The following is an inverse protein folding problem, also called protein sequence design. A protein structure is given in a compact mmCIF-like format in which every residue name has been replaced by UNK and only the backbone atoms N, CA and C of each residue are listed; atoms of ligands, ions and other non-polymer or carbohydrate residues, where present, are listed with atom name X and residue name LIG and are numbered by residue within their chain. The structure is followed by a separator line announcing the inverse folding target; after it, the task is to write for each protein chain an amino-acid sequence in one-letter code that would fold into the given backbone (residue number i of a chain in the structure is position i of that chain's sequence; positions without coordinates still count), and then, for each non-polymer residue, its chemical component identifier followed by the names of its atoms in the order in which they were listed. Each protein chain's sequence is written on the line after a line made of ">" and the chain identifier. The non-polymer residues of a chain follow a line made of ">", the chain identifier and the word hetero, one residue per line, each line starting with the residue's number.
data_IF_209961800686
#
_entry.id   IF_209961800686
#
_cell.length_a   1.000
_cell.length_b   1.000
_cell.length_c   1.000
_cell.angle_alpha   90.00
_cell.angle_beta   90.00
_cell.angle_gamma   90.00
#
_symmetry.space_group_name_H-M   'P 1'
#
loop_
_entity.id
_entity.type
_entity.pdbx_description
1 polymer ?
#
# COMPACT_ATOMS: atom_id res chain seq x y z
N UNK A 1 50.26 -53.37 10.46
CA UNK A 1 49.21 -52.30 9.76
C UNK A 1 48.26 -52.43 10.68
N UNK A 2 47.82 -51.93 11.60
CA UNK A 2 46.50 -52.68 12.66
C UNK A 2 45.52 -51.30 11.88
N UNK A 3 44.57 -51.97 11.21
CA UNK A 3 43.06 -51.29 11.19
C UNK A 3 42.49 -50.38 12.07
N UNK A 4 42.17 -48.98 11.56
CA UNK A 4 41.89 -48.01 12.18
C UNK A 4 40.64 -48.69 13.20
N UNK A 5 40.85 -48.42 14.70
CA UNK A 5 39.67 -48.69 15.97
C UNK A 5 38.73 -48.22 15.03
N UNK A 6 36.99 -48.96 15.08
CA UNK A 6 36.24 -48.51 14.58
C UNK A 6 35.66 -47.19 15.15
N UNK A 7 36.58 -46.62 16.38
CA UNK A 7 36.12 -45.33 16.93
C UNK A 7 36.68 -44.28 15.73
N UNK A 8 38.28 -44.51 15.74
CA UNK A 8 38.90 -43.76 14.97
C UNK A 8 38.06 -43.11 13.54
N UNK A 9 38.04 -44.22 12.87
CA UNK A 9 37.20 -44.44 11.44
C UNK A 9 35.73 -43.49 11.57
N UNK A 10 34.80 -43.62 12.35
CA UNK A 10 34.08 -42.76 13.13
C UNK A 10 34.53 -41.22 13.03
N UNK A 11 35.79 -40.98 14.00
CA UNK A 11 35.94 -39.74 14.45
C UNK A 11 36.44 -39.06 12.92
N UNK A 12 37.04 -39.92 12.05
CA UNK A 12 37.70 -39.22 10.84
C UNK A 12 36.02 -39.00 9.88
N UNK A 13 34.84 -39.88 9.75
CA UNK A 13 33.83 -39.77 9.27
C UNK A 13 33.22 -37.71 9.96
N UNK A 14 33.00 -37.90 10.99
CA UNK A 14 32.33 -36.87 12.10
C UNK A 14 32.97 -35.87 11.94
N UNK A 15 34.38 -35.84 11.06
CA UNK A 15 35.02 -34.79 10.81
C UNK A 15 35.09 -34.51 9.70
N UNK A 16 35.01 -35.29 9.00
CA UNK A 16 34.39 -34.84 7.36
C UNK A 16 33.36 -34.36 7.31
N UNK A 17 32.23 -34.96 7.75
CA UNK A 17 31.20 -34.19 7.97
C UNK A 17 30.80 -32.65 8.17
N UNK A 18 31.53 -32.60 9.55
CA UNK A 18 31.93 -31.05 10.11
C UNK A 18 32.76 -29.89 9.64
N UNK A 19 33.51 -30.76 9.27
CA UNK A 19 34.64 -29.18 8.44
C UNK A 19 34.80 -29.40 7.15
N UNK A 20 33.59 -29.66 6.41
CA UNK A 20 33.38 -29.67 5.27
C UNK A 20 33.82 -28.07 4.42
N UNK A 21 34.77 -28.14 3.21
CA UNK A 21 35.80 -27.32 2.70
C UNK A 21 34.38 -26.47 1.79
N UNK A 22 34.31 -24.94 2.31
CA UNK A 22 33.38 -24.17 1.42
C UNK A 22 33.80 -23.60 0.24
N UNK A 23 32.98 -22.86 -0.52
CA UNK A 23 32.93 -21.88 -1.41
C UNK A 23 33.65 -20.56 -0.77
N UNK A 24 34.36 -19.70 -1.67
CA UNK A 24 34.48 -18.84 -1.47
C UNK A 24 32.95 -17.60 -2.03
N UNK A 25 32.35 -16.74 -1.20
CA UNK A 25 31.34 -16.00 -1.15
C UNK A 25 32.15 -14.49 -1.78
N UNK A 26 33.65 -13.89 -2.14
CA UNK A 26 34.30 -12.93 -2.19
C UNK A 26 33.54 -12.63 -3.89
N UNK A 27 32.54 -11.16 -4.07
CA UNK A 27 32.28 -11.14 -5.13
C UNK A 27 30.57 -11.22 -5.65
N UNK A 28 30.53 -12.22 -4.69
CA UNK A 28 29.03 -12.73 -5.03
C UNK A 28 28.26 -12.86 -3.86
N UNK A 29 28.57 -12.11 -3.00
CA UNK A 29 26.89 -11.72 -1.54
C UNK A 29 27.94 -10.65 -0.87
N UNK A 30 27.07 -9.72 -0.28
CA UNK A 30 27.27 -8.76 0.52
C UNK A 30 27.53 -9.44 2.17
N UNK A 31 28.53 -8.71 2.66
CA UNK A 31 29.18 -9.02 3.56
C UNK A 31 27.82 -8.77 5.01
N UNK A 32 27.52 -9.25 5.81
CA UNK A 32 26.68 -8.56 7.02
C UNK A 32 27.44 -7.57 7.85
N UNK A 33 26.46 -6.23 8.10
CA UNK A 33 27.14 -5.71 8.83
C UNK A 33 25.98 -4.42 9.12
N UNK A 34 26.07 -3.80 10.14
CA UNK A 34 24.93 -3.34 10.91
C UNK A 34 25.42 -1.47 10.77
N UNK A 35 24.62 -0.62 11.27
CA UNK A 35 25.36 0.52 11.35
C UNK A 35 26.03 0.79 12.76
N UNK A 36 27.58 1.52 13.02
CA UNK A 36 28.37 1.35 14.34
C UNK A 36 28.10 3.02 14.73
N UNK A 37 27.22 2.30 15.78
CA UNK A 37 26.28 3.49 16.84
C UNK A 37 27.79 4.44 17.22
N UNK A 38 29.36 3.61 16.87
CA UNK A 38 30.37 4.89 17.68
C UNK A 38 30.62 5.81 16.66
N UNK A 39 29.91 5.66 15.45
CA UNK A 39 29.94 6.82 14.28
C UNK A 39 28.82 8.32 14.88
N UNK A 40 28.02 8.31 15.92
CA UNK A 40 27.02 8.60 16.44
C UNK A 40 25.79 8.39 15.95
N UNK A 41 24.48 9.15 16.17
CA UNK A 41 23.44 9.06 15.66
C UNK A 41 22.90 9.55 14.59
N UNK A 42 23.05 8.89 13.35
CA UNK A 42 22.79 9.46 11.76
C UNK A 42 21.47 8.34 11.46
N UNK A 43 20.67 8.77 11.37
CA UNK A 43 19.27 8.19 10.69
C UNK A 43 19.40 7.83 9.54
N UNK A 44 19.68 8.26 8.77
CA UNK A 44 19.67 7.92 7.40
C UNK A 44 20.62 6.59 7.07
N UNK A 45 21.76 6.91 7.74
CA UNK A 45 22.48 5.74 8.06
C UNK A 45 22.35 4.91 8.15
N UNK A 46 21.56 4.68 9.62
CA UNK A 46 20.73 4.02 10.00
C UNK A 46 19.80 2.82 9.24
N UNK A 47 18.78 3.51 8.34
CA UNK A 47 18.57 2.73 7.93
C UNK A 47 19.24 2.63 6.41
N UNK A 48 19.79 3.02 5.99
CA UNK A 48 20.48 2.35 4.62
C UNK A 48 21.20 1.17 5.17
N UNK A 49 21.77 1.22 5.97
CA UNK A 49 22.50 -0.21 7.12
C UNK A 49 21.28 -1.28 7.17
N UNK A 50 20.33 -1.07 7.23
CA UNK A 50 19.15 -2.06 6.97
C UNK A 50 19.38 -3.56 5.97
N UNK A 51 19.54 -3.08 4.53
CA UNK A 51 20.07 -3.55 3.40
C UNK A 51 21.26 -5.36 3.91
N UNK A 52 22.10 -4.52 4.74
CA UNK A 52 23.03 -5.75 5.02
C UNK A 52 23.13 -6.21 6.57
N UNK A 53 21.52 -5.37 7.24
CA UNK A 53 21.69 -6.07 8.37
C UNK A 53 21.26 -7.70 8.35
N UNK A 54 19.83 -8.00 7.62
CA UNK A 54 20.02 -9.28 7.57
C UNK A 54 18.33 -9.45 8.05
N UNK A 55 17.98 -10.42 7.45
CA UNK A 55 16.43 -10.83 7.78
C UNK A 55 15.52 -9.95 7.45
N UNK A 56 14.39 -9.76 8.35
CA UNK A 56 13.58 -8.69 7.53
C UNK A 56 14.03 -7.19 7.54
N UNK A 57 15.36 -6.65 8.19
CA UNK A 57 15.97 -5.55 7.85
C UNK A 57 16.44 -5.22 6.37
N UNK A 58 16.93 -6.29 5.93
CA UNK A 58 16.97 -6.48 4.85
C UNK A 58 16.05 -6.24 3.91
N UNK A 59 15.09 -6.63 4.38
CA UNK A 59 13.78 -7.04 2.78
C UNK A 59 13.57 -5.24 3.23
N UNK A 60 12.87 -4.70 4.35
CA UNK A 60 12.60 -3.23 4.22
C UNK A 60 13.90 -2.53 3.55
N UNK A 61 14.95 -3.17 3.40
CA UNK A 61 16.06 -2.29 2.89
C UNK A 61 15.95 -2.48 1.27
N UNK A 62 15.78 -3.26 0.82
CA UNK A 62 15.47 -4.09 -0.47
C UNK A 62 13.93 -2.96 -0.82
N UNK A 63 13.46 -3.22 -0.08
CA UNK A 63 12.08 -2.34 -0.19
C UNK A 63 11.91 -0.36 -0.21
N UNK A 64 12.66 0.15 0.17
CA UNK A 64 13.44 1.18 -0.09
C UNK A 64 13.67 1.48 -1.29
N UNK A 65 15.03 0.37 -1.60
CA UNK A 65 16.22 0.31 -2.90
C UNK A 65 14.52 0.55 -4.08
N UNK A 66 13.90 -0.77 -4.19
CA UNK A 66 12.64 -1.07 -5.05
C UNK A 66 11.93 0.42 -5.32
N UNK A 67 11.17 0.81 -4.10
CA UNK A 67 10.27 2.02 -4.20
C UNK A 67 11.49 3.02 -4.77
N UNK A 68 12.41 3.47 -4.11
CA UNK A 68 13.66 4.79 -5.17
C UNK A 68 13.30 4.16 -6.76
N UNK A 69 13.68 3.23 -7.20
CA UNK A 69 13.61 2.51 -8.63
C UNK A 69 11.89 2.89 -9.48
N UNK A 70 11.34 2.77 -8.81
CA UNK A 70 9.64 2.77 -9.05
C UNK A 70 9.97 4.98 -9.54
N UNK A 71 9.94 5.41 -8.02
CA UNK A 71 9.91 6.91 -8.58
C UNK A 71 11.00 7.09 -9.17
N UNK A 72 11.96 6.95 -9.85
CA UNK A 72 13.45 7.65 -10.46
C UNK A 72 12.73 6.61 -12.07
N UNK A 73 12.13 5.50 -12.02
CA UNK A 73 12.00 5.24 -13.62
C UNK A 73 11.50 6.55 -14.54
N UNK A 74 12.30 6.53 -15.85
CA UNK A 74 11.51 6.95 -16.71
C UNK A 74 11.46 6.14 -17.82
N UNK A 75 10.30 6.57 -18.90
CA UNK A 75 10.77 5.60 -20.17
C UNK A 75 11.73 5.90 -20.67
N UNK A 76 12.60 7.16 -20.64
CA UNK A 76 13.64 7.37 -21.59
C UNK A 76 14.91 6.41 -21.38
N UNK A 77 14.44 5.96 -20.13
CA UNK A 77 15.49 4.52 -19.31
C UNK A 77 15.56 2.75 -20.34
N UNK A 78 14.43 3.38 -21.03
CA UNK A 78 13.94 2.36 -21.87
C UNK A 78 14.71 2.17 -23.43
N UNK A 79 14.63 1.75 -24.10
CA UNK A 79 15.37 1.01 -25.52
C UNK A 79 14.00 1.62 -26.49
N UNK A 80 14.09 2.61 -27.44
CA UNK A 80 12.81 2.50 -28.00
C UNK A 80 12.67 1.55 -29.46
N UNK A 81 11.82 0.96 -28.86
CA UNK A 81 11.06 -0.66 -30.11
C UNK A 81 10.24 -0.28 -31.32
N UNK A 82 10.25 -0.75 -32.47
CA UNK A 82 10.09 -0.37 -33.52
C UNK A 82 8.43 -0.07 -33.86
N UNK A 83 7.85 -0.80 -32.57
CA UNK A 83 6.30 -0.69 -32.55
C UNK A 83 5.93 0.75 -32.12
N UNK A 84 6.89 1.43 -31.36
CA UNK A 84 6.46 2.47 -30.69
C UNK A 84 5.82 3.94 -31.47
N UNK A 85 4.79 4.15 -30.75
CA UNK A 85 4.32 5.32 -31.62
C UNK A 85 4.96 6.64 -32.01
N UNK A 86 4.76 7.77 -32.72
CA UNK A 86 5.74 8.66 -33.05
C UNK A 86 6.20 9.66 -31.75
N UNK A 87 4.95 9.70 -30.49
CA UNK A 87 5.35 10.36 -29.66
C UNK A 87 6.49 9.69 -28.15
N UNK A 88 6.20 8.43 -28.38
CA UNK A 88 7.25 7.37 -27.69
C UNK A 88 8.77 7.60 -28.28
N UNK A 89 8.75 8.14 -29.20
CA UNK A 89 10.06 8.60 -29.84
C UNK A 89 10.78 9.73 -29.49
N UNK A 90 9.99 10.66 -29.35
CA UNK A 90 10.18 12.13 -29.03
C UNK A 90 10.82 12.01 -27.18
N UNK A 91 12.15 12.20 -26.95
CA UNK A 91 12.94 12.42 -25.72
C UNK A 91 11.88 13.14 -24.45
N UNK A 92 11.79 13.97 -25.13
CA UNK A 92 10.96 15.24 -23.59
C UNK A 92 10.05 14.22 -23.07
N UNK A 93 8.74 13.65 -23.87
CA UNK A 93 7.64 12.73 -23.64
C UNK A 93 8.39 11.78 -22.86
N UNK A 94 9.25 11.02 -23.43
CA UNK A 94 10.15 9.67 -22.55
C UNK A 94 10.46 10.05 -21.68
N UNK A 95 10.79 11.52 -21.43
CA UNK A 95 11.48 12.11 -19.75
C UNK A 95 10.49 12.67 -19.10
N UNK A 96 9.34 12.95 -19.16
CA UNK A 96 8.21 13.44 -18.63
C UNK A 96 6.60 11.98 -17.99
N UNK A 97 7.41 11.07 -18.82
CA UNK A 97 6.65 9.42 -18.31
C UNK A 97 7.05 9.02 -17.49
N UNK A 98 6.30 8.57 -16.24
CA UNK A 98 6.40 8.27 -14.93
C UNK A 98 5.74 6.76 -14.82
N UNK A 99 6.39 5.77 -13.95
CA UNK A 99 6.05 4.77 -13.42
C UNK A 99 4.60 4.89 -12.55
N UNK A 100 3.43 4.27 -12.99
CA UNK A 100 2.44 4.41 -12.68
C UNK A 100 2.00 3.69 -11.06
N UNK A 101 1.95 3.96 -9.90
CA UNK A 101 1.83 3.39 -8.67
C UNK A 101 1.21 3.96 -8.29
N UNK A 102 0.44 2.05 -7.42
CA UNK A 102 -0.81 1.25 -7.25
C UNK A 102 -0.60 1.51 -5.64
N UNK A 103 -1.09 2.30 -4.88
CA UNK A 103 -1.03 2.09 -3.33
C UNK A 103 -2.08 0.95 -2.74
N UNK A 104 -2.11 0.22 -2.14
CA UNK A 104 -3.09 -0.50 -1.48
C UNK A 104 -2.94 -0.78 0.30
N UNK A 105 -4.38 -0.20 0.76
CA UNK A 105 -3.81 -0.64 2.04
C UNK A 105 -5.36 -0.83 3.25
N UNK A 106 -5.42 -1.59 4.30
CA UNK A 106 -6.26 -1.95 4.97
C UNK A 106 -6.87 -1.11 5.51
N UNK A 107 -7.85 -1.20 6.17
CA UNK A 107 -8.41 -0.04 7.46
C UNK A 107 -8.27 0.54 8.45
N UNK A 108 -7.50 -0.68 9.29
CA UNK A 108 -6.90 -0.22 10.44
C UNK A 108 -5.45 0.87 10.29
N UNK A 109 -5.08 0.62 9.21
CA UNK A 109 -4.24 1.99 8.81
C UNK A 109 -4.58 3.26 8.97
N UNK A 110 -5.65 3.41 8.45
CA UNK A 110 -6.46 4.58 8.58
C UNK A 110 -6.87 4.63 10.08
N UNK A 111 -7.54 3.71 10.84
CA UNK A 111 -7.94 4.05 11.99
C UNK A 111 -6.34 4.57 12.73
N UNK A 112 -5.17 4.23 12.49
CA UNK A 112 -4.21 4.30 12.58
C UNK A 112 -3.48 5.61 12.60
N UNK A 113 -2.47 6.09 13.35
CA UNK A 113 -1.35 7.44 12.57
C UNK A 113 -1.01 7.69 11.63
N UNK A 114 -1.09 6.01 10.53
CA UNK A 114 -0.40 6.12 9.19
C UNK A 114 -1.31 6.59 8.08
N UNK A 115 -2.36 6.94 8.74
CA UNK A 115 -3.61 7.82 7.84
C UNK A 115 -2.65 9.10 7.37
N UNK A 116 -2.41 9.88 8.37
CA UNK A 116 -1.36 10.82 8.03
C UNK A 116 -0.20 11.18 6.81
N UNK A 117 0.34 10.00 7.38
CA UNK A 117 1.50 9.41 5.95
C UNK A 117 0.70 8.84 4.37
N UNK A 118 -0.31 8.25 4.58
CA UNK A 118 -1.02 7.96 3.36
C UNK A 118 -1.60 9.40 2.66
N UNK A 119 -1.95 10.16 3.54
CA UNK A 119 -2.67 11.86 3.47
C UNK A 119 -1.69 12.69 2.56
N UNK A 120 -0.40 12.36 3.15
CA UNK A 120 1.03 13.01 2.60
C UNK A 120 1.30 12.49 1.05
N UNK A 121 1.40 11.38 0.62
CA UNK A 121 1.42 10.37 -0.81
C UNK A 121 0.12 11.40 -1.46
N UNK A 122 -0.73 11.07 -0.79
CA UNK A 122 -1.89 11.73 -1.90
C UNK A 122 -2.00 13.46 -2.10
N UNK A 123 -2.16 13.59 -0.89
CA UNK A 123 -1.29 15.19 -1.00
C UNK A 123 -0.50 15.68 -2.05
N UNK A 124 0.50 15.12 -2.09
CA UNK A 124 1.62 15.59 -3.07
C UNK A 124 1.44 15.07 -4.38
N UNK A 125 0.63 13.98 -4.67
CA UNK A 125 0.06 13.43 -6.11
C UNK A 125 1.31 12.68 -6.52
N UNK A 126 1.58 12.01 -5.16
CA UNK A 126 3.11 10.87 -5.50
C UNK A 126 2.75 9.71 -5.38
N UNK A 127 1.00 8.97 -5.47
CA UNK A 127 0.86 8.01 -6.47
C UNK A 127 -0.90 8.22 -7.24
N UNK A 128 -0.97 7.08 -7.71
CA UNK A 128 -1.99 7.33 -8.73
C UNK A 128 -3.37 6.39 -9.01
N UNK A 129 -3.16 5.52 -7.93
CA UNK A 129 -4.44 4.87 -7.82
C UNK A 129 -4.22 4.12 -6.56
N UNK A 130 -5.47 4.48 -5.37
CA UNK A 130 -5.64 3.68 -4.26
C UNK A 130 -6.66 2.69 -4.58
N UNK A 131 -6.49 1.56 -3.95
CA UNK A 131 -7.50 0.92 -3.41
C UNK A 131 -7.39 0.24 -1.81
N UNK A 132 -8.39 0.42 -0.79
CA UNK A 132 -8.54 0.26 0.46
C UNK A 132 -9.73 -0.56 0.94
N UNK A 133 -10.45 -0.85 1.74
CA UNK A 133 -11.79 -1.90 2.08
C UNK A 133 -12.57 -0.37 2.92
N UNK A 134 -13.92 -0.82 3.48
CA UNK A 134 -14.83 0.24 3.50
C UNK A 134 -14.23 1.26 4.77
N UNK A 135 -13.55 0.39 5.76
CA UNK A 135 -13.31 1.22 6.82
C UNK A 135 -11.97 2.11 6.41
N UNK A 136 -11.48 1.67 5.74
CA UNK A 136 -10.40 2.82 5.58
C UNK A 136 -10.69 4.20 4.62
N UNK A 137 -12.01 4.25 4.28
CA UNK A 137 -12.98 5.26 3.76
C UNK A 137 -13.76 5.94 5.02
N UNK A 138 -14.31 5.13 5.87
CA UNK A 138 -15.29 5.92 6.80
C UNK A 138 -14.18 6.57 7.94
N UNK A 139 -13.35 5.88 8.06
CA UNK A 139 -11.98 6.30 9.45
C UNK A 139 -11.91 7.49 8.85
N UNK A 140 -11.55 7.75 7.65
CA UNK A 140 -10.67 9.03 7.04
C UNK A 140 -11.89 10.04 7.33
N UNK A 141 -12.96 10.26 6.81
CA UNK A 141 -14.03 10.74 6.93
C UNK A 141 -14.85 11.19 8.77
N UNK A 142 -14.35 10.26 9.10
CA UNK A 142 -15.02 10.28 10.63
C UNK A 142 -14.16 10.88 11.40
N UNK A 143 -12.72 11.00 11.05
CA UNK A 143 -11.09 11.25 12.01
C UNK A 143 -11.61 12.68 11.62
N UNK A 144 -12.56 13.83 10.81
CA UNK A 144 -12.48 15.03 10.20
C UNK A 144 -13.71 15.45 11.17
N UNK A 145 -14.57 14.72 11.75
CA UNK A 145 -15.81 14.62 12.53
C UNK A 145 -15.64 14.73 13.94
N UNK A 146 -15.03 13.48 14.57
CA UNK A 146 -14.47 13.69 15.41
C UNK A 146 -12.88 12.82 15.87
N UNK A 147 -12.45 12.34 16.95
CA UNK A 147 -11.07 11.79 17.11
C UNK A 147 -10.97 10.57 17.53
N UNK A 148 -10.01 9.88 16.97
CA UNK A 148 -9.92 8.70 17.37
C UNK A 148 -8.95 8.30 18.70
N UNK A 149 -8.76 7.46 20.06
CA UNK A 149 -7.19 7.83 20.99
C UNK A 149 -6.78 6.62 20.86
N UNK A 150 -5.87 6.79 22.22
CA UNK A 150 -5.32 5.10 22.47
C UNK A 150 -5.93 4.50 23.47
N UNK A 151 -5.92 3.69 23.60
CA UNK A 151 -6.98 2.45 23.98
C UNK A 151 -5.58 1.14 24.53
N UNK A 152 -6.33 0.04 24.85
CA UNK A 152 -4.98 -0.95 24.88
C UNK A 152 -5.94 -2.12 24.10
N UNK A 153 -5.10 -3.51 23.91
CA UNK A 153 -5.42 -4.21 23.37
C UNK A 153 -6.45 -5.43 24.38
N UNK A 154 -6.42 -5.27 25.59
CA UNK A 154 -6.76 -6.02 26.59
C UNK A 154 -7.93 -5.44 27.05
N UNK A 155 -8.32 -4.04 26.74
CA UNK A 155 -9.57 -3.58 27.33
C UNK A 155 -10.94 -4.59 27.02
N UNK A 156 -11.80 -4.99 28.03
CA UNK A 156 -12.85 -5.46 28.33
C UNK A 156 -14.18 -5.21 27.47
N UNK A 157 -14.28 -5.97 26.38
CA UNK A 157 -15.46 -5.42 25.40
C UNK A 157 -16.61 -5.46 26.13
N UNK A 158 -16.92 -6.35 26.93
CA UNK A 158 -18.36 -5.68 27.43
C UNK A 158 -18.68 -4.20 28.20
N UNK A 159 -17.53 -3.92 28.94
CA UNK A 159 -17.07 -3.27 29.94
C UNK A 159 -17.01 -1.31 28.46
N UNK A 160 -16.27 -1.92 27.39
CA UNK A 160 -16.62 -0.88 26.59
C UNK A 160 -17.81 -0.49 25.71
N UNK A 161 -18.36 -1.62 25.27
CA UNK A 161 -20.03 -1.69 24.95
C UNK A 161 -21.34 -1.04 25.84
N UNK A 162 -20.91 -1.15 26.82
CA UNK A 162 -21.74 -0.28 28.28
C UNK A 162 -21.22 1.31 28.28
N UNK A 163 -20.08 1.59 27.78
CA UNK A 163 -20.13 2.91 27.73
C UNK A 163 -19.93 3.66 26.70
N UNK A 164 -20.23 3.30 25.52
CA UNK A 164 -20.45 3.66 23.87
C UNK A 164 -18.95 3.47 23.18
N UNK A 165 -17.98 2.96 23.47
CA UNK A 165 -16.87 3.11 23.06
C UNK A 165 -16.74 2.17 21.99
N UNK A 166 -16.04 1.90 20.52
CA UNK A 166 -15.36 0.69 20.15
C UNK A 166 -13.89 0.47 20.23
N UNK A 167 -13.52 -0.71 20.07
CA UNK A 167 -11.96 -0.75 20.25
C UNK A 167 -11.46 -1.57 18.67
N UNK A 168 -10.48 -0.46 18.24
CA UNK A 168 -10.01 -1.58 17.09
C UNK A 168 -8.16 -1.53 17.60
N UNK A 169 -8.15 -2.54 18.02
CA UNK A 169 -6.75 -3.02 18.13
C UNK A 169 -6.78 -2.85 19.41
N UNK A 170 -5.33 -1.24 19.78
CA UNK A 170 -5.30 -0.43 20.73
C UNK A 170 -5.80 0.93 20.98
N UNK A 171 -6.60 1.01 19.97
CA UNK A 171 -7.36 2.06 19.40
C UNK A 171 -8.88 2.04 20.25
N UNK A 172 -9.37 3.37 20.74
CA UNK A 172 -10.65 3.31 21.01
C UNK A 172 -11.52 4.54 20.22
N UNK A 173 -12.62 4.82 19.62
CA UNK A 173 -13.53 5.32 18.89
C UNK A 173 -15.05 5.28 19.83
N UNK A 174 -15.54 6.36 20.15
CA UNK A 174 -16.35 6.73 20.74
C UNK A 174 -17.75 6.71 19.54
N UNK A 175 -18.29 6.27 20.49
CA UNK A 175 -19.78 6.08 19.34
C UNK A 175 -20.53 7.53 18.63
N UNK A 176 -20.44 8.34 19.47
CA UNK A 176 -21.03 9.39 19.20
C UNK A 176 -19.99 10.19 17.83
N UNK A 177 -19.00 9.83 17.57
CA UNK A 177 -18.48 10.00 16.35
C UNK A 177 -19.07 8.91 14.95
N UNK A 178 -19.77 8.06 15.18
CA UNK A 178 -20.59 7.33 14.08
C UNK A 178 -22.12 7.86 14.37
N UNK A 179 -22.26 8.45 15.19
CA UNK A 179 -23.69 9.30 15.46
C UNK A 179 -23.42 10.79 14.65
N UNK A 180 -22.42 11.72 14.40
CA UNK A 180 -21.47 12.30 13.46
C UNK A 180 -21.90 12.10 12.46
N UNK A 181 -20.94 11.14 12.23
CA UNK A 181 -20.95 10.16 10.61
C UNK A 181 -22.89 10.36 10.23
N UNK A 182 -23.40 10.34 10.51
CA UNK A 182 -25.05 9.39 10.36
C UNK A 182 -25.39 11.03 9.76
N UNK A 183 -25.22 11.67 10.51
CA UNK A 183 -25.61 13.37 10.47
C UNK A 183 -25.37 14.30 9.44
N UNK A 184 -24.05 13.40 8.92
CA UNK A 184 -23.27 14.17 7.63
C UNK A 184 -23.69 13.63 6.27
N UNK A 185 -23.75 12.02 6.43
CA UNK A 185 -23.42 11.30 4.75
C UNK A 185 -25.12 11.75 4.92
N UNK A 186 -25.59 11.20 5.38
CA UNK A 186 -27.22 11.41 5.17
C UNK A 186 -27.95 12.34 4.20
N UNK A 187 -28.01 13.37 4.51
CA UNK A 187 -28.08 14.37 3.50
C UNK A 187 -27.30 13.96 2.29
N UNK A 188 -26.08 13.66 1.82
CA UNK A 188 -25.23 13.67 1.00
C UNK A 188 -25.94 12.34 0.09
N UNK A 189 -26.38 11.30 0.61
CA UNK A 189 -26.63 10.00 0.34
C UNK A 189 -28.37 10.48 -0.37
N UNK A 190 -29.31 11.05 0.23
CA UNK A 190 -30.47 12.04 -0.54
C UNK A 190 -30.18 12.43 -1.83
N UNK A 191 -28.86 13.28 -2.29
CA UNK A 191 -28.64 14.30 -3.12
C UNK A 191 -28.37 13.24 -4.61
N UNK A 192 -27.30 11.70 -3.88
CA UNK A 192 -26.90 11.22 -4.38
C UNK A 192 -28.35 10.66 -5.24
N UNK A 193 -29.05 9.89 -4.37
CA UNK A 193 -30.13 9.43 -5.39
C UNK A 193 -31.18 10.21 -5.83
N UNK A 194 -30.96 11.67 -5.45
CA UNK A 194 -32.07 12.90 -6.52
C UNK A 194 -31.15 13.14 -7.95
N UNK A 195 -29.95 12.85 -8.04
CA UNK A 195 -29.13 12.74 -9.09
C UNK A 195 -29.15 11.68 -9.79
N UNK A 196 -28.87 10.68 -8.96
CA UNK A 196 -29.32 9.11 -10.15
C UNK A 196 -30.63 9.14 -10.80
N UNK A 197 -31.46 9.36 -9.92
CA UNK A 197 -33.01 9.86 -10.46
C UNK A 197 -33.33 11.09 -11.47
N UNK A 198 -32.55 11.81 -11.51
CA UNK A 198 -33.12 13.20 -12.27
C UNK A 198 -32.29 13.11 -13.22
N UNK A 199 -30.67 12.74 -13.10
CA UNK A 199 -29.50 13.13 -13.77
C UNK A 199 -28.97 11.64 -14.35
N UNK A 200 -29.73 10.37 -14.33
CA UNK A 200 -29.60 9.47 -14.91
C UNK A 200 -28.12 8.94 -14.29
N UNK A 201 -27.43 9.86 -12.96
CA UNK A 201 -26.03 9.25 -12.69
C UNK A 201 -25.73 8.14 -12.22
N UNK A 202 -25.17 6.86 -12.49
CA UNK A 202 -24.66 5.46 -12.24
C UNK A 202 -23.73 5.65 -11.38
N UNK A 203 -24.00 6.05 -10.03
CA UNK A 203 -22.82 5.50 -8.89
C UNK A 203 -22.03 4.31 -9.03
N UNK A 204 -21.11 4.43 -8.60
CA UNK A 204 -19.79 3.09 -8.03
C UNK A 204 -19.12 3.82 -7.19
N UNK A 205 -18.56 2.62 -6.36
CA UNK A 205 -17.60 2.79 -5.30
C UNK A 205 -17.00 4.04 -5.31
N UNK A 206 -16.20 4.06 -6.53
CA UNK A 206 -15.18 5.05 -6.66
C UNK A 206 -15.80 6.68 -6.57
N UNK A 207 -16.75 6.97 -7.53
CA UNK A 207 -17.47 7.95 -8.07
C UNK A 207 -18.26 8.65 -6.47
N UNK A 208 -18.78 7.29 -5.69
CA UNK A 208 -18.98 8.00 -4.63
C UNK A 208 -17.98 8.55 -3.76
N UNK A 209 -17.12 7.41 -3.41
CA UNK A 209 -16.44 7.63 -2.65
C UNK A 209 -15.76 9.38 -2.63
N UNK A 210 -15.15 9.77 -4.35
CA UNK A 210 -14.87 11.05 -4.78
C UNK A 210 -15.87 11.96 -4.56
N UNK A 211 -16.99 11.91 -4.21
CA UNK A 211 -18.16 12.60 -3.92
C UNK A 211 -18.12 13.04 -2.13
N UNK A 212 -17.46 11.47 -1.83
CA UNK A 212 -17.82 11.62 -0.19
C UNK A 212 -16.39 12.86 0.17
N UNK A 213 -14.82 12.39 -0.25
CA UNK A 213 -13.56 13.23 -0.50
C UNK A 213 -13.85 14.69 -0.71
N UNK A 214 -14.74 15.03 -1.79
CA UNK A 214 -15.62 16.31 -2.43
C UNK A 214 -16.62 17.22 -0.69
N UNK A 215 -17.00 16.49 -0.61
CA UNK A 215 -17.92 16.84 0.70
C UNK A 215 -17.80 17.34 2.15
N UNK A 216 -16.40 16.56 2.42
CA UNK A 216 -15.94 16.57 3.69
C UNK A 216 -14.92 17.79 3.88
N UNK A 217 -14.12 18.16 2.57
CA UNK A 217 -13.81 19.66 2.00
C UNK A 217 -12.71 19.73 3.35
N UNK A 218 -12.09 18.93 3.52
CA UNK A 218 -10.68 18.71 5.18
C UNK A 218 -9.80 18.07 4.66
N UNK A 219 -8.46 19.50 4.66
CA UNK A 219 -7.16 19.33 4.70
C UNK A 219 -6.72 17.84 5.06
N UNK A 220 -7.05 17.61 6.23
CA UNK A 220 -6.94 16.30 6.80
C UNK A 220 -7.16 15.18 6.74
N UNK A 221 -7.76 14.77 5.68
CA UNK A 221 -8.82 13.64 4.84
C UNK A 221 -7.64 13.56 3.11
N UNK A 222 -7.50 12.32 3.91
CA UNK A 222 -6.82 11.91 2.63
C UNK A 222 -7.69 11.57 1.45
N UNK A 223 -8.81 11.57 1.59
CA UNK A 223 -10.09 11.35 0.13
C UNK A 223 -10.63 12.73 -0.58
N UNK A 224 -9.95 13.78 0.06
CA UNK A 224 -10.42 14.97 0.17
C UNK A 224 -9.25 15.22 -0.58
N UNK A 225 -7.86 15.06 -0.53
CA UNK A 225 -6.69 15.43 -1.15
C UNK A 225 -6.41 14.21 -2.83
N UNK A 226 -7.26 13.03 -2.42
CA UNK A 226 -7.46 12.29 -3.75
C UNK A 226 -8.31 12.49 -4.65
N UNK A 227 -9.82 13.30 -3.95
CA UNK A 227 -10.67 13.95 -4.98
C UNK A 227 -10.24 15.42 -5.31
N UNK A 228 -9.23 16.34 -4.82
CA UNK A 228 -8.45 17.69 -5.27
C UNK A 228 -7.39 16.90 -6.67
N UNK A 229 -6.70 15.88 -6.38
CA UNK A 229 -5.60 15.19 -7.35
C UNK A 229 -5.97 14.54 -8.72
N UNK A 230 -7.49 14.69 -8.26
CA UNK A 230 -7.79 13.26 -9.36
C UNK A 230 -7.30 11.83 -9.50
N UNK A 231 -7.40 11.60 -7.98
CA UNK A 231 -6.68 10.00 -7.73
C UNK A 231 -7.71 9.01 -7.12
N UNK A 232 -8.31 7.91 -8.54
CA UNK A 232 -9.16 7.39 -8.11
C UNK A 232 -8.78 6.08 -6.67
N UNK A 233 -9.89 6.04 -5.92
CA UNK A 233 -9.97 5.43 -4.77
C UNK A 233 -11.06 4.07 -4.81
N UNK A 234 -10.60 3.32 -5.14
CA UNK A 234 -11.34 1.51 -4.99
C UNK A 234 -11.95 1.06 -4.25
N UNK A 235 -12.92 0.56 -3.64
CA UNK A 235 -13.19 -0.32 -2.82
C UNK A 235 -13.87 -1.40 -2.84
N UNK A 236 -13.74 -2.49 -3.43
CA UNK A 236 -14.71 -3.78 -3.60
C UNK A 236 -15.45 -4.13 -2.88
N UNK A 237 -15.38 -3.88 -1.09
CA UNK A 237 -16.42 -3.92 -0.18
C UNK A 237 -17.20 -3.23 0.41
N UNK A 238 -17.61 -1.96 -0.98
CA UNK A 238 -17.99 -0.63 -0.56
C UNK A 238 -18.88 -0.61 1.33
N UNK A 239 -19.95 -2.09 0.97
CA UNK A 239 -20.89 -1.71 2.08
C UNK A 239 -20.28 -2.62 3.78
N UNK A 240 -19.06 -2.94 3.71
CA UNK A 240 -18.90 -3.83 4.82
C UNK A 240 -18.10 -2.80 5.82
N UNK A 241 -19.20 -1.90 6.31
CA UNK A 241 -18.31 -0.80 7.43
C UNK A 241 -20.10 0.05 7.80
N UNK A 242 -19.76 1.06 8.59
CA UNK A 242 -20.64 1.69 9.03
C UNK A 242 -21.26 2.58 7.71
N UNK A 243 -20.45 3.00 6.92
CA UNK A 243 -21.10 3.28 5.38
C UNK A 243 -22.27 2.66 4.68
N UNK A 244 -21.74 1.28 4.93
CA UNK A 244 -22.80 0.04 5.11
C UNK A 244 -23.87 0.34 4.98
N UNK A 245 -24.15 0.47 7.22
CA UNK A 245 -24.72 0.64 7.58
C UNK A 245 -25.77 1.91 7.59
N UNK A 246 -25.31 3.26 7.22
CA UNK A 246 -25.88 4.11 6.72
C UNK A 246 -26.53 4.09 5.19
N UNK A 247 -25.88 3.35 4.09
CA UNK A 247 -26.93 3.20 3.01
C UNK A 247 -27.91 1.97 3.16
N UNK A 248 -27.81 1.30 4.39
CA UNK A 248 -29.07 0.54 4.91
C UNK A 248 -29.92 1.08 5.05
N UNK A 249 -29.63 2.12 6.18
CA UNK A 249 -30.62 3.15 6.76
C UNK A 249 -31.40 3.63 5.93
N UNK A 250 -30.45 4.75 4.73
CA UNK A 250 -31.16 5.52 3.89
C UNK A 250 -31.82 4.84 2.95
N UNK A 251 -31.50 3.32 2.95
CA UNK A 251 -32.57 2.52 1.67
C UNK A 251 -34.30 2.43 2.60
N UNK A 252 -34.31 2.43 3.75
CA UNK A 252 -36.00 2.23 4.46
C UNK A 252 -36.53 3.45 3.97
N UNK A 253 -35.64 4.82 4.39
CA UNK A 253 -36.56 6.13 4.38
C UNK A 253 -36.49 6.60 2.66
N UNK A 254 -35.39 6.49 2.02
CA UNK A 254 -35.25 6.80 0.45
C UNK A 254 -34.94 6.12 -0.57
N UNK A 255 -35.86 4.63 -0.29
CA UNK A 255 -35.23 3.78 -1.29
C UNK A 255 -34.53 4.09 -2.96
N UNK A 256 -34.17 2.81 -3.47
CA UNK A 256 -33.36 3.01 -4.98
C UNK A 256 -32.10 3.67 -5.34
N UNK A 257 -31.27 4.13 -4.34
CA UNK A 257 -29.94 4.20 -4.36
C UNK A 257 -28.88 2.94 -4.64
N UNK A 258 -28.60 2.84 -5.95
CA UNK A 258 -27.74 2.01 -6.56
C UNK A 258 -26.54 2.47 -7.01
N UNK A 259 -26.09 1.35 -6.45
CA UNK A 259 -23.99 1.51 -6.37
C UNK A 259 -23.67 0.66 -7.31
N UNK A 260 -23.01 0.70 -8.75
CA UNK A 260 -22.57 -0.40 -9.68
C UNK A 260 -21.23 -0.83 -9.23
N UNK A 261 -20.87 -1.91 -8.58
CA UNK A 261 -19.36 -2.50 -8.75
C UNK A 261 -18.89 -3.20 -10.40
N UNK A 262 -19.80 -3.11 -11.27
CA UNK A 262 -19.13 -3.59 -12.66
C UNK A 262 -18.77 -2.78 -13.13
N UNK A 263 -19.00 -1.47 -13.21
CA UNK A 263 -18.06 -0.30 -13.55
C UNK A 263 -16.95 -0.11 -12.99
N UNK A 264 -17.09 -0.66 -11.69
CA UNK A 264 -16.02 0.25 -10.33
C UNK A 264 -15.24 -0.86 -11.80
N UNK A 265 -14.93 -2.49 -11.25
CA UNK A 265 -14.26 -3.07 -11.64
C UNK A 265 -13.28 -2.76 -12.81
N UNK A 266 -14.36 -2.52 -13.92
CA UNK A 266 -13.97 -2.00 -14.97
C UNK A 266 -13.40 -0.77 -15.13
N UNK A 267 -13.24 0.07 -14.45
CA UNK A 267 -12.30 1.42 -14.14
C UNK A 267 -11.07 1.23 -13.51
N UNK A 268 -11.16 -0.14 -12.59
CA UNK A 268 -9.98 -0.26 -11.97
C UNK A 268 -8.97 -0.98 -12.52
N UNK A 269 -9.65 -2.20 -13.65
CA UNK A 269 -8.75 -3.04 -14.33
C UNK A 269 -8.13 -1.86 -15.41
N UNK A 270 -9.18 -1.00 -16.16
CA UNK A 270 -8.43 -0.06 -17.15
C UNK A 270 -7.45 0.82 -16.59
N UNK A 271 -7.13 1.32 -15.16
CA UNK A 271 -6.22 2.01 -14.96
C UNK A 271 -4.86 1.13 -15.07
N UNK A 272 -4.42 -0.49 -14.97
CA UNK A 272 -3.70 -0.84 -15.59
C UNK A 272 -3.88 -1.24 -16.75
N UNK A 273 -4.69 -1.29 -17.74
CA UNK A 273 -4.44 -1.91 -19.25
C UNK A 273 -4.11 -0.63 -19.98
N UNK A 274 -4.65 0.67 -19.57
CA UNK A 274 -4.05 1.49 -20.70
C UNK A 274 -2.88 2.34 -19.24
N UNK A 275 -2.04 1.94 -18.93
CA UNK A 275 -0.30 2.06 -18.12
C UNK A 275 0.28 2.50 -19.10
N UNK A 276 0.12 1.84 -20.30
CA UNK A 276 1.39 1.61 -21.69
C UNK A 276 1.25 3.15 -22.08
N UNK A 277 2.30 3.35 -21.99
CA UNK A 277 3.95 2.43 -22.04
C UNK A 277 4.91 2.72 -20.83
N UNK A 278 3.88 3.18 -19.60
CA UNK A 278 4.45 3.14 -18.09
C UNK A 278 4.81 2.05 -17.96
N UNK A 279 5.46 1.61 -17.06
CA UNK A 279 5.49 0.47 -15.97
C UNK A 279 4.70 1.01 -15.08
N UNK A 280 4.15 -0.19 -14.05
CA UNK A 280 3.54 -0.16 -12.79
C UNK A 280 3.47 -0.90 -12.01
N UNK A 281 3.83 -0.30 -10.60
CA UNK A 281 4.32 -0.64 -9.42
C UNK A 281 3.26 -0.34 -8.18
N UNK A 282 3.36 -1.83 -7.25
CA UNK A 282 2.64 -2.07 -6.22
C UNK A 282 3.25 -1.57 -5.19
N UNK A 283 2.61 -0.60 -3.93
CA UNK A 283 2.98 -0.96 -2.60
C UNK A 283 1.94 -1.21 -2.18
N UNK A 284 1.38 -2.03 -1.09
CA UNK A 284 0.99 -2.73 -0.90
C UNK A 284 0.73 -2.72 0.93
N UNK A 285 0.43 -2.30 1.96
CA UNK A 285 0.04 -2.28 3.23
C UNK A 285 -0.89 -3.45 3.72
N UNK A 286 -0.56 -4.62 4.17
CA UNK A 286 -1.48 -5.63 4.37
C UNK A 286 -1.70 -6.43 3.27
N UNK A 287 -2.98 -7.03 3.70
CA UNK A 287 -3.30 -8.16 2.91
C UNK A 287 -5.15 -8.17 1.92
N UNK A 288 -5.85 -8.96 2.13
CA UNK A 288 -7.16 -8.58 2.06
C UNK A 288 -7.80 -8.13 0.67
N UNK A 289 -9.09 -7.80 0.66
CA UNK A 289 -9.41 -7.17 -1.09
C UNK A 289 -8.68 -6.43 -1.55
N UNK A 290 -7.89 -4.84 -1.13
CA UNK A 290 -7.18 -4.17 -1.63
C UNK A 290 -5.76 -5.24 -2.53
N UNK A 291 -4.73 -6.01 -1.22
CA UNK A 291 -3.66 -6.98 -1.86
C UNK A 291 -4.44 -7.70 -2.94
N UNK A 292 -5.18 -8.61 -3.35
CA UNK A 292 -5.88 -9.25 -4.59
C UNK A 292 -6.37 -8.15 -5.63
N UNK A 293 -6.74 -7.10 -5.03
CA UNK A 293 -7.46 -6.31 -6.73
C UNK A 293 -6.76 -5.89 -7.07
N UNK A 294 -5.85 -4.74 -6.72
CA UNK A 294 -4.62 -3.73 -7.47
C UNK A 294 -3.85 -5.70 -7.97
N UNK A 295 -3.41 -6.33 -7.42
CA UNK A 295 -2.55 -7.40 -7.74
C UNK A 295 -3.27 -8.38 -9.44
N UNK A 296 -5.40 -8.41 -9.38
CA UNK A 296 -5.70 -9.06 -10.06
C UNK A 296 -5.48 -7.63 -11.94
N UNK A 297 -6.31 -6.58 -11.00
CA UNK A 297 -5.68 -5.03 -12.82
C UNK A 297 -4.76 -5.75 -12.85
N UNK A 298 -3.49 -5.59 -12.40
CA UNK A 298 -2.05 -5.74 -12.57
C UNK A 298 -1.76 -6.78 -13.47
N UNK A 299 -2.70 -8.37 -13.31
CA UNK A 299 -2.53 -9.21 -14.41
C UNK A 299 -3.10 -9.01 -15.52
N UNK A 300 -3.68 -7.96 -15.72
CA UNK A 300 -4.69 -7.36 -17.26
C UNK A 300 -3.75 -7.11 -18.27
N UNK A 301 -2.48 -6.14 -17.88
CA UNK A 301 -1.58 -6.10 -18.48
C UNK A 301 -0.28 -7.06 -18.21
N UNK A 302 -0.15 -8.21 -18.22
CA UNK A 302 0.61 -9.21 -18.09
C UNK A 302 1.33 -9.06 -16.69
N UNK A 303 1.51 -8.51 -15.46
CA UNK A 303 1.76 -8.35 -14.30
C UNK A 303 2.28 -7.11 -14.15
N UNK A 304 3.02 -6.66 -12.92
CA UNK A 304 3.40 -5.27 -12.60
C UNK A 304 5.18 -5.74 -12.48
N UNK A 305 5.53 -4.16 -12.53
CA UNK A 305 7.11 -4.40 -12.77
C UNK A 305 7.78 -4.11 -11.70
N UNK A 306 6.88 -3.92 -10.64
CA UNK A 306 7.61 -3.77 -9.18
C UNK A 306 6.41 -4.20 -8.12
N UNK A 307 6.89 -4.43 -6.72
CA UNK A 307 5.50 -4.81 -5.87
C UNK A 307 7.11 -4.76 -4.59
N UNK A 308 6.18 -4.09 -3.61
CA UNK A 308 6.09 -3.89 -2.11
C UNK A 308 5.14 -4.54 -1.13
N UNK A 309 5.29 -5.39 -0.94
CA UNK A 309 4.73 -6.13 0.02
C UNK A 309 5.19 -5.69 1.66
N UNK A 310 3.92 -4.94 2.78
CA UNK A 310 3.99 -4.67 3.88
C UNK A 310 3.36 -5.75 5.20
N UNK A 311 3.47 -6.85 5.64
CA UNK A 311 1.99 -7.63 6.08
C UNK A 311 2.70 -8.36 6.97
N UNK A 312 1.71 -8.88 7.73
CA UNK A 312 1.85 -10.12 8.91
C UNK A 312 1.72 -10.92 8.84
N UNK A 313 0.72 -11.20 7.51
CA UNK A 313 -0.15 -12.68 6.79
C UNK A 313 1.20 -13.83 6.85
N UNK A 314 0.92 -14.89 6.98
CA UNK A 314 1.66 -15.94 6.78
C UNK A 314 1.31 -17.12 5.72
N UNK A 315 2.12 -17.51 4.90
CA UNK A 315 1.77 -18.28 3.69
C UNK A 315 0.84 -19.74 4.09
N UNK A 316 1.28 -20.52 5.22
CA UNK A 316 1.10 -22.34 5.88
C UNK A 316 -0.57 -22.08 6.09
N UNK A 317 -1.49 -20.81 5.88
CA UNK A 317 -2.84 -21.22 5.87
C UNK A 317 -3.23 -20.66 4.26
N UNK A 318 -2.88 -20.91 3.51
CA UNK A 318 -3.07 -20.81 2.10
C UNK A 318 -3.53 -19.81 1.62
N UNK A 319 -3.54 -18.51 2.35
CA UNK A 319 -4.39 -17.43 2.44
C UNK A 319 -3.67 -16.38 1.13
N UNK A 320 -4.40 -15.47 0.43
CA UNK A 320 -4.04 -14.77 -0.38
C UNK A 320 -2.88 -13.46 0.51
N UNK A 321 -3.94 -13.09 1.54
CA UNK A 321 -3.12 -12.15 2.01
C UNK A 321 -1.36 -12.82 2.81
N UNK A 322 -1.73 -13.69 2.84
CA UNK A 322 -0.41 -14.40 3.45
C UNK A 322 1.01 -15.31 2.07
N UNK A 323 0.62 -15.12 1.22
CA UNK A 323 0.88 -15.89 -0.15
C UNK A 323 2.65 -14.77 -0.26
N UNK A 324 3.48 -15.23 -0.46
CA UNK A 324 4.50 -14.56 -1.22
C UNK A 324 4.50 -13.90 -2.95
N UNK A 325 5.24 -12.69 -2.83
CA UNK A 325 5.17 -12.35 -4.34
C UNK A 325 4.88 -13.66 -5.40
N UNK A 326 5.92 -14.52 -5.49
CA UNK A 326 6.16 -15.25 -5.93
C UNK A 326 4.97 -15.70 -6.53
N UNK A 327 4.34 -16.38 -5.81
CA UNK A 327 2.76 -17.12 -5.91
C UNK A 327 2.44 -15.93 -6.95
N UNK A 328 2.47 -14.22 -6.87
CA UNK A 328 1.54 -13.61 -7.61
C UNK A 328 2.27 -13.69 -9.36
N UNK A 329 3.93 -14.25 -9.43
CA UNK A 329 4.30 -14.27 -10.47
C UNK A 329 3.50 -15.92 -11.32
N UNK A 330 3.18 -16.64 -10.30
CA UNK A 330 2.76 -17.79 -11.10
C UNK A 330 1.47 -17.43 -11.95
N UNK A 331 0.34 -16.77 -11.58
CA UNK A 331 -0.19 -15.70 -12.05
C UNK A 331 -0.43 -15.04 -13.13
N UNK A 332 0.52 -14.72 -13.01
CA UNK A 332 0.59 -13.22 -14.21
C UNK A 332 0.75 -11.87 -13.75
N UNK A 333 0.11 -11.62 -12.45
CA UNK A 333 0.31 -10.98 -11.44
C UNK A 333 1.01 -9.83 -11.44
N UNK A 334 2.20 -10.61 -11.05
CA UNK A 334 3.71 -10.11 -10.90
C UNK A 334 4.20 -10.53 -12.56
N UNK A 335 5.22 -9.56 -13.15
CA UNK A 335 6.25 -10.43 -14.48
C UNK A 335 7.18 -11.10 -13.87
N UNK A 336 7.63 -12.29 -14.34
CA UNK A 336 8.74 -12.95 -14.29
C UNK A 336 9.94 -11.57 -14.27
N UNK A 337 10.52 -11.02 -14.79
CA UNK A 337 11.07 -10.18 -14.26
C UNK A 337 11.49 -8.95 -13.85
N UNK A 338 10.43 -8.94 -12.94
CA UNK A 338 9.80 -7.59 -11.84
C UNK A 338 10.73 -8.02 -10.67
N UNK A 339 11.05 -6.87 -10.05
CA UNK A 339 11.73 -6.54 -8.64
C UNK A 339 10.32 -6.73 -7.68
N UNK A 340 10.77 -7.42 -6.71
CA UNK A 340 9.44 -7.60 -5.47
C UNK A 340 10.50 -7.77 -4.33
N UNK A 341 9.66 -7.49 -3.32
CA UNK A 341 10.03 -7.60 -1.91
C UNK A 341 8.66 -7.77 -1.07
N UNK A 342 8.63 -8.52 -0.22
CA UNK A 342 7.76 -8.72 1.13
C UNK A 342 8.64 -8.52 2.45
N UNK A 343 8.26 -7.62 3.79
CA UNK A 343 8.37 -7.40 4.48
C UNK A 343 7.67 -7.56 5.55
N UNK A 344 7.98 -9.01 6.49
CA UNK A 344 6.96 -9.19 7.34
C UNK A 344 7.13 -8.76 8.73
N UNK A 345 6.30 -6.97 8.54
CA UNK A 345 6.47 -6.38 9.54
C UNK A 345 4.93 -5.88 10.00
N UNK A 346 4.72 -5.13 10.80
CA UNK A 346 3.76 -3.92 11.33
C UNK A 346 3.49 -3.04 10.40
N UNK A 347 2.58 -1.96 9.38
CA UNK A 347 3.03 -1.37 8.07
C UNK A 347 3.34 0.03 9.28
N UNK A 348 2.48 0.22 10.58
CA UNK A 348 2.43 0.89 12.06
C UNK A 348 4.00 1.59 11.82
N UNK A 349 4.81 0.36 11.91
CA UNK A 349 6.36 0.59 11.98
C UNK A 349 7.04 0.63 10.39
N UNK A 350 7.06 0.00 9.20
CA UNK A 350 7.84 -0.07 8.22
C UNK A 350 7.59 0.94 7.33
N UNK A 351 6.41 0.98 7.42
CA UNK A 351 5.59 2.29 6.22
C UNK A 351 6.23 3.74 6.52
N UNK A 352 6.37 4.48 7.53
CA UNK A 352 6.65 5.84 8.32
C UNK A 352 8.30 5.75 7.53
N UNK A 353 8.88 4.55 7.68
CA UNK A 353 10.57 4.21 7.55
C UNK A 353 11.10 4.41 6.04
N UNK A 354 9.96 3.71 5.18
CA UNK A 354 10.22 3.32 3.85
C UNK A 354 9.73 4.62 3.18
N UNK A 355 8.98 5.47 3.54
CA UNK A 355 8.04 6.86 3.57
C UNK A 355 8.92 8.11 3.28
N UNK A 356 9.90 7.97 4.50
CA UNK A 356 11.53 9.00 4.90
C UNK A 356 12.20 8.75 4.04
N UNK A 357 12.88 7.76 3.78
CA UNK A 357 13.92 7.18 2.64
C UNK A 357 13.27 6.95 0.75
N UNK A 358 12.41 7.71 0.79
CA UNK A 358 11.69 7.73 -0.72
C UNK A 358 10.73 8.60 -0.92
N UNK A 359 9.97 8.81 -0.45
CA UNK A 359 8.88 9.67 -1.46
C UNK A 359 9.51 11.02 -0.74
N UNK A 360 9.50 10.95 0.69
CA UNK A 360 9.87 11.94 1.59
C UNK A 360 11.02 13.18 0.74
N UNK A 361 12.27 11.92 1.11
CA UNK A 361 13.48 12.62 0.43
C UNK A 361 13.62 13.06 -1.21
N UNK A 362 13.01 12.61 -1.53
CA UNK A 362 12.77 12.94 -3.34
C UNK A 362 12.59 13.93 -3.43
N UNK A 363 11.13 14.55 -2.49
CA UNK A 363 10.53 15.92 -2.94
C UNK A 363 11.39 16.94 -2.48
N UNK A 364 12.24 16.88 -1.22
CA UNK A 364 13.43 17.73 -1.01
C UNK A 364 14.45 18.14 -1.65
N UNK A 365 15.12 16.63 -2.56
CA UNK A 365 15.97 17.05 -4.00
C UNK A 365 15.22 17.96 -5.04
N UNK A 366 13.85 18.10 -4.76
CA UNK A 366 13.16 18.77 -6.40
C UNK A 366 12.77 20.09 -5.09
N UNK A 367 12.61 20.79 -4.13
CA UNK A 367 12.54 22.14 -3.61
C UNK A 367 14.07 22.48 -3.68
N UNK A 368 15.11 21.55 -3.29
CA UNK A 368 16.16 22.45 -3.33
C UNK A 368 16.78 23.11 -4.85
N UNK A 369 16.37 22.16 -5.96
CA UNK A 369 16.53 22.22 -7.37
C UNK A 369 16.07 23.85 -7.60
N UNK A 370 15.16 24.16 -7.64
CA UNK A 370 13.88 25.44 -7.70
C UNK A 370 14.91 26.42 -7.13
N UNK A 371 15.32 27.03 -8.12
CA UNK A 371 16.11 28.35 -7.52
C UNK A 371 15.40 29.02 -6.84
N UNK A 372 15.68 30.08 -5.64
CA UNK A 372 15.14 30.77 -5.29
C UNK A 372 14.82 32.18 -5.87
N UNK A 373 13.48 32.46 -5.94
CA UNK A 373 13.40 33.44 -6.92
C UNK A 373 13.15 34.63 -5.91
N UNK A 374 14.54 35.07 -6.15
CA UNK A 374 14.07 36.58 -5.17
C UNK A 374 13.46 37.59 -6.04
#
# INVERSE_FOLDING_TARGET
>A
MGEPTKEAAMMENLRSVVFKESESLEGFSAKIHGYDFNQGVNYSQILKSLISTGFQASNLGDAIEIVNQMLDWRLSHEQVTEDCSEEEKILTYRESVRCKIFLGFTSNLISSGVRDVIRYLVQHHMVEVIVTTTGGIEEDLIKCLGDTYMGDFSLPGAALRTKGLNRIGNLLVPNENYCKFEDWIIPILDQLLEEQKKQHVLWTPSKLIARLGKEINNESSYLYWAYKNDIPVFCPGLTDGSLGDMLYFHSFRNPGLVVDVVQDIRAMNSEAVHANPRKTGMIILGGGLPKHHICNANMMRNGADYAVFINTAQEFDGSDSGARPDEAVSWGKIRAAAKYVKVHCDATIAFPLLVAETFAATKEKTTDSKPSSG
#
